data_IF_598504584685
#
_entry.id   IF_598504584685
#
_cell.length_a   1.000
_cell.length_b   1.000
_cell.length_c   1.000
_cell.angle_alpha   90.00
_cell.angle_beta   90.00
_cell.angle_gamma   90.00
#
_symmetry.space_group_name_H-M   'P 1'
#
loop_
_entity.id
_entity.type
_entity.pdbx_description
1 polymer ?
#
# COMPACT_ATOMS: atom_id res chain seq x y z
N UNK A 1 7.59 -5.77 30.23
CA UNK A 1 8.83 -5.50 31.45
C UNK A 1 10.02 -5.25 30.61
N UNK A 2 10.17 -6.21 30.07
CA UNK A 2 11.85 -6.29 29.80
C UNK A 2 11.77 -5.33 28.07
N UNK A 3 10.87 -4.74 27.02
CA UNK A 3 10.31 -4.00 26.08
C UNK A 3 10.19 -2.67 26.94
N UNK A 4 9.75 -2.18 28.19
CA UNK A 4 9.62 -0.99 28.85
C UNK A 4 11.30 -0.04 29.27
N UNK A 5 12.15 -1.26 30.01
CA UNK A 5 13.53 -0.67 30.53
C UNK A 5 13.94 -0.35 29.18
N UNK A 6 13.67 -0.96 27.83
CA UNK A 6 14.83 -1.46 27.18
C UNK A 6 14.13 0.27 26.28
N UNK A 7 13.11 0.67 25.95
CA UNK A 7 12.26 2.23 26.05
C UNK A 7 13.37 3.47 26.73
N UNK A 8 12.94 2.81 28.10
CA UNK A 8 13.49 4.00 28.83
C UNK A 8 15.03 4.40 28.81
N UNK A 9 15.44 3.20 29.20
CA UNK A 9 17.42 3.52 28.58
C UNK A 9 17.60 4.59 27.46
N UNK A 10 17.17 4.29 26.01
CA UNK A 10 17.08 4.80 24.83
C UNK A 10 16.20 6.13 25.09
N UNK A 11 15.27 6.38 25.80
CA UNK A 11 14.62 8.06 25.79
C UNK A 11 15.77 8.94 26.35
N UNK A 12 16.42 8.34 27.45
CA UNK A 12 17.77 8.67 28.83
C UNK A 12 18.77 9.19 27.63
N UNK A 13 19.32 8.37 26.59
CA UNK A 13 20.22 8.07 25.71
C UNK A 13 20.04 9.24 24.52
N UNK A 14 19.10 8.97 23.99
CA UNK A 14 18.19 10.43 23.17
C UNK A 14 18.15 12.00 23.74
N UNK A 15 17.50 12.03 24.72
CA UNK A 15 17.60 13.05 25.46
C UNK A 15 18.67 13.35 26.42
N UNK A 16 19.87 12.85 26.45
CA UNK A 16 21.38 13.04 26.78
C UNK A 16 21.66 13.82 25.21
N UNK A 17 21.79 12.97 24.32
CA UNK A 17 22.28 13.63 22.86
C UNK A 17 21.29 14.77 22.38
N UNK A 18 20.49 15.12 22.48
CA UNK A 18 19.63 16.52 22.60
C UNK A 18 20.39 17.45 22.85
N UNK A 19 20.42 17.48 24.55
CA UNK A 19 21.26 18.33 25.43
C UNK A 19 22.44 18.66 25.49
N UNK A 20 23.31 17.52 24.75
CA UNK A 20 24.93 17.80 24.53
C UNK A 20 24.70 18.82 23.00
N UNK A 21 24.00 18.07 22.10
CA UNK A 21 24.22 18.62 20.75
C UNK A 21 23.62 19.96 20.42
N UNK A 22 22.34 20.06 20.91
CA UNK A 22 21.16 21.41 20.39
C UNK A 22 20.80 21.42 19.22
N UNK A 23 21.23 22.33 18.67
CA UNK A 23 20.74 22.22 17.22
C UNK A 23 21.08 21.32 16.24
N UNK A 24 21.96 20.90 16.35
CA UNK A 24 23.48 19.98 15.53
C UNK A 24 22.79 18.85 15.52
N UNK A 25 21.71 18.25 16.75
CA UNK A 25 20.94 16.75 16.58
C UNK A 25 20.44 16.53 15.35
N UNK A 26 19.38 17.92 14.99
CA UNK A 26 18.40 17.35 13.86
C UNK A 26 19.23 17.57 12.53
N UNK A 27 20.41 17.85 12.30
CA UNK A 27 21.28 18.51 10.89
C UNK A 27 21.39 16.93 11.03
N UNK A 28 21.58 15.63 11.58
CA UNK A 28 21.99 14.41 11.07
C UNK A 28 21.08 13.47 11.49
N UNK A 29 20.95 12.66 10.01
CA UNK A 29 19.16 12.44 9.81
C UNK A 29 19.24 10.99 10.80
N UNK A 30 20.31 10.43 11.26
CA UNK A 30 20.05 9.27 12.29
C UNK A 30 19.92 9.36 13.06
N UNK A 31 20.02 10.60 13.33
CA UNK A 31 19.72 11.42 15.26
C UNK A 31 17.96 11.62 14.77
N UNK A 32 17.47 11.95 13.83
CA UNK A 32 15.88 12.61 13.74
C UNK A 32 15.21 11.20 13.86
N UNK A 33 16.00 10.12 13.05
CA UNK A 33 15.75 8.91 12.89
C UNK A 33 14.90 8.03 14.23
N UNK A 34 16.29 8.20 15.05
CA UNK A 34 16.25 7.65 16.09
C UNK A 34 15.43 8.37 17.39
N UNK A 35 15.45 10.21 17.38
CA UNK A 35 14.57 10.53 18.12
C UNK A 35 12.62 10.23 17.61
N UNK A 36 12.67 10.45 16.22
CA UNK A 36 10.95 10.06 15.60
C UNK A 36 10.65 8.22 16.11
N UNK A 37 11.57 7.00 16.05
CA UNK A 37 11.30 6.17 16.79
C UNK A 37 10.98 5.93 18.33
N UNK A 38 11.93 6.96 18.96
CA UNK A 38 11.62 7.44 20.96
C UNK A 38 10.24 7.81 21.04
N UNK A 39 9.96 8.83 20.64
CA UNK A 39 8.70 9.80 20.17
C UNK A 39 7.48 8.47 20.14
N UNK A 40 7.83 7.93 18.85
CA UNK A 40 6.51 6.86 18.20
C UNK A 40 6.25 6.07 19.39
N UNK A 41 7.71 5.25 19.95
CA UNK A 41 7.63 4.08 21.30
C UNK A 41 6.85 4.87 22.53
N UNK A 42 6.69 6.21 23.13
CA UNK A 42 5.87 6.78 23.82
C UNK A 42 5.26 7.16 23.49
N UNK A 43 4.82 7.18 22.57
CA UNK A 43 2.98 7.65 21.81
C UNK A 43 1.95 6.22 22.13
N UNK A 44 2.48 5.04 21.27
CA UNK A 44 2.42 3.51 21.15
C UNK A 44 2.04 3.31 22.81
N UNK A 45 3.10 3.65 24.21
CA UNK A 45 2.98 3.10 25.46
C UNK A 45 1.83 3.64 25.61
N UNK A 46 2.22 5.16 26.00
CA UNK A 46 0.81 5.99 26.10
C UNK A 46 -0.43 5.68 25.91
N UNK A 47 -1.06 5.48 24.78
CA UNK A 47 -2.01 5.26 23.62
C UNK A 47 -2.30 4.25 23.87
N UNK A 48 -1.57 2.73 24.28
CA UNK A 48 -1.66 1.39 25.01
C UNK A 48 -2.29 1.18 26.12
N UNK A 49 -1.82 1.85 27.13
CA UNK A 49 -2.65 1.98 28.33
C UNK A 49 -3.34 2.56 28.58
N UNK A 50 -3.77 3.67 28.04
CA UNK A 50 -4.75 4.44 27.74
C UNK A 50 -6.26 3.81 27.26
N UNK A 51 -5.62 3.17 26.32
CA UNK A 51 -6.79 2.00 25.90
C UNK A 51 -6.97 0.79 26.27
N UNK A 52 -5.97 0.14 27.31
CA UNK A 52 -6.62 -0.79 28.24
C UNK A 52 -7.76 -0.30 29.78
N UNK A 53 -7.76 1.17 29.64
CA UNK A 53 -8.57 1.28 30.69
C UNK A 53 -10.18 2.00 30.47
N UNK A 54 -9.74 2.29 28.82
CA UNK A 54 -11.30 2.24 27.76
C UNK A 54 -11.47 1.43 27.36
N UNK A 55 -12.18 0.75 27.46
CA UNK A 55 -12.93 -0.65 26.17
C UNK A 55 -12.53 -0.26 24.74
N UNK A 56 -11.58 0.14 23.98
CA UNK A 56 -11.95 0.57 22.83
C UNK A 56 -11.26 -0.60 21.30
N UNK A 57 -11.82 -0.26 20.27
CA UNK A 57 -11.87 -1.17 19.24
C UNK A 57 -10.56 -1.52 19.37
N UNK A 58 -10.44 -2.85 18.58
CA UNK A 58 -9.49 -4.21 18.41
C UNK A 58 -8.22 -3.71 17.48
N UNK A 59 -9.20 -2.64 16.17
CA UNK A 59 -8.14 -2.21 15.01
C UNK A 59 -6.74 -1.54 15.58
N UNK A 60 -7.34 -0.25 16.73
CA UNK A 60 -6.07 0.49 17.19
C UNK A 60 -5.35 -0.37 17.96
N UNK A 61 -5.59 -1.22 18.94
CA UNK A 61 -4.54 -2.45 19.05
C UNK A 61 -3.36 -2.79 18.37
N UNK A 62 -3.98 -3.28 17.32
CA UNK A 62 -2.81 -3.45 16.52
C UNK A 62 -1.91 -2.85 15.82
N UNK A 63 -2.79 -1.09 15.84
CA UNK A 63 -1.62 -0.42 14.89
C UNK A 63 -0.48 0.06 16.33
N UNK A 64 -0.49 -0.20 17.27
CA UNK A 64 0.45 0.06 18.52
C UNK A 64 1.28 -0.81 18.87
N UNK A 65 1.16 -2.11 18.51
CA UNK A 65 1.75 -3.44 18.39
C UNK A 65 2.81 -2.96 16.94
N UNK A 66 2.31 -3.07 15.77
CA UNK A 66 3.56 -2.26 14.55
C UNK A 66 4.25 -1.30 15.21
N UNK A 67 4.08 -0.40 16.18
CA UNK A 67 4.69 0.75 16.19
C UNK A 67 5.97 0.04 17.23
N UNK A 68 5.74 -0.87 18.18
CA UNK A 68 6.89 -1.83 18.84
C UNK A 68 7.87 -2.63 17.95
N UNK A 69 7.58 -2.76 16.73
CA UNK A 69 8.35 -3.44 16.19
C UNK A 69 9.08 -2.52 15.11
N UNK A 70 8.77 -0.92 15.50
CA UNK A 70 9.91 -0.26 14.33
C UNK A 70 11.11 0.15 14.58
N UNK A 71 10.89 -0.21 16.30
CA UNK A 71 12.45 -0.49 17.11
C UNK A 71 13.49 -1.31 16.76
N UNK A 72 13.07 -2.54 15.56
CA UNK A 72 14.23 -3.33 15.21
C UNK A 72 15.09 -2.21 14.24
N UNK A 73 14.28 -1.30 13.57
CA UNK A 73 15.35 -0.32 12.53
C UNK A 73 16.09 0.06 13.15
N UNK A 74 16.73 0.02 14.30
CA UNK A 74 17.13 0.86 15.15
C UNK A 74 18.91 0.09 14.92
N UNK A 75 19.02 -1.28 14.86
CA UNK A 75 19.54 -1.96 13.90
C UNK A 75 20.46 -1.92 13.12
N UNK A 76 19.82 -1.05 11.83
CA UNK A 76 20.12 -0.81 10.67
C UNK A 76 21.43 0.29 10.89
N UNK A 77 21.38 1.09 12.27
CA UNK A 77 22.48 2.21 12.70
C UNK A 77 23.62 1.79 12.67
N UNK A 78 23.91 0.15 13.72
CA UNK A 78 24.89 -0.38 13.91
C UNK A 78 25.56 -1.18 12.61
N UNK A 79 24.86 -1.55 11.87
CA UNK A 79 25.42 -2.64 10.44
C UNK A 79 25.76 -1.31 9.23
N UNK A 80 27.27 -1.16 9.40
CA UNK A 80 27.65 -0.50 8.19
C UNK A 80 27.66 -0.91 6.77
N UNK A 81 27.42 -2.40 6.46
CA UNK A 81 26.70 -2.93 5.06
C UNK A 81 25.07 -2.63 4.90
N UNK A 82 24.34 -2.29 5.92
CA UNK A 82 22.49 -1.83 5.46
C UNK A 82 22.92 -0.75 5.47
N UNK A 83 23.74 -0.17 6.01
CA UNK A 83 23.95 1.60 5.68
C UNK A 83 23.98 1.73 4.31
N UNK A 84 24.86 1.36 3.34
CA UNK A 84 25.60 0.99 2.74
C UNK A 84 24.56 1.20 0.95
N UNK A 85 23.77 -0.06 1.44
CA UNK A 85 22.91 -0.46 0.61
C UNK A 85 21.41 0.72 0.56
N UNK A 86 20.68 1.13 2.37
CA UNK A 86 20.15 1.77 2.19
C UNK A 86 20.98 3.20 1.51
N UNK A 87 21.94 3.36 1.72
CA UNK A 87 21.92 4.73 0.94
C UNK A 87 21.89 4.67 -0.86
N UNK A 88 22.45 3.33 -1.36
CA UNK A 88 22.31 3.35 -2.60
C UNK A 88 20.95 3.41 -2.96
N UNK A 89 19.74 2.48 -2.43
CA UNK A 89 18.61 2.97 -2.16
C UNK A 89 18.02 4.56 -2.42
N UNK A 90 18.34 5.10 -1.56
CA UNK A 90 17.71 6.34 -1.32
C UNK A 90 18.23 7.53 -2.47
N UNK A 91 19.65 6.42 -3.09
CA UNK A 91 20.19 7.80 -4.49
C UNK A 91 19.90 7.56 -5.62
N UNK A 92 18.74 6.07 -5.80
CA UNK A 92 17.86 5.48 -6.70
C UNK A 92 16.24 5.98 -6.41
N UNK A 93 16.30 6.66 -5.14
CA UNK A 93 14.81 6.47 -5.29
C UNK A 93 14.16 8.33 -5.87
N UNK A 94 14.90 8.81 -6.26
CA UNK A 94 14.47 10.07 -7.34
C UNK A 94 14.10 9.80 -8.74
N UNK A 95 14.52 8.81 -9.37
CA UNK A 95 14.89 8.21 -10.53
C UNK A 95 13.67 7.27 -10.38
N UNK A 96 13.53 6.92 -9.67
CA UNK A 96 12.58 5.61 -8.78
C UNK A 96 10.86 6.26 -8.83
N UNK A 97 10.83 7.27 -8.54
CA UNK A 97 9.96 8.25 -7.98
C UNK A 97 9.25 9.17 -9.68
N UNK A 98 9.73 9.35 -10.85
CA UNK A 98 9.64 9.52 -11.91
C UNK A 98 8.91 8.46 -12.41
N UNK A 99 9.77 7.50 -12.50
CA UNK A 99 9.29 6.48 -13.27
C UNK A 99 7.78 5.43 -12.49
N UNK A 100 7.98 5.46 -11.22
CA UNK A 100 6.25 5.37 -10.50
C UNK A 100 5.46 6.54 -10.48
N UNK A 101 5.64 7.63 -10.92
CA UNK A 101 4.74 9.22 -11.11
C UNK A 101 4.35 8.84 -12.65
N UNK A 102 4.71 8.29 -13.75
CA UNK A 102 4.42 7.53 -14.98
C UNK A 102 3.83 6.40 -14.77
N UNK A 103 3.95 5.96 -14.34
CA UNK A 103 2.97 4.09 -14.25
C UNK A 103 1.60 4.80 -13.21
N UNK A 104 2.01 5.55 -12.15
CA UNK A 104 0.65 5.92 -11.39
C UNK A 104 0.06 6.56 -12.38
N UNK A 105 0.16 7.57 -13.46
CA UNK A 105 -0.68 8.07 -14.52
C UNK A 105 -1.17 7.04 -15.10
N UNK A 106 -0.62 5.96 -16.01
CA UNK A 106 -1.35 5.11 -16.68
C UNK A 106 -1.94 4.21 -15.84
N UNK A 107 -1.90 4.12 -14.59
CA UNK A 107 -3.19 2.80 -13.48
C UNK A 107 -4.54 4.01 -13.64
N UNK A 108 -4.21 5.64 -13.69
CA UNK A 108 -4.70 6.47 -13.12
C UNK A 108 -5.88 6.41 -14.69
N UNK A 109 -5.25 6.95 -16.08
CA UNK A 109 -6.24 6.81 -16.96
C UNK A 109 -6.88 5.15 -17.38
N UNK A 110 -6.61 4.07 -17.09
CA UNK A 110 -6.58 2.40 -17.53
C UNK A 110 -8.05 2.57 -16.24
N UNK A 111 -7.91 3.13 -14.47
CA UNK A 111 -8.69 3.04 -13.38
C UNK A 111 -10.18 3.71 -14.13
N UNK A 112 -10.23 5.12 -14.88
CA UNK A 112 -11.03 5.58 -15.51
C UNK A 112 -11.97 5.08 -16.46
N UNK A 113 -10.80 4.41 -17.45
CA UNK A 113 -11.46 3.70 -18.73
C UNK A 113 -12.36 2.18 -17.86
N UNK A 114 -11.25 1.71 -17.08
CA UNK A 114 -11.94 0.52 -16.51
C UNK A 114 -13.21 0.59 -15.91
N UNK A 115 -13.61 1.40 -14.70
CA UNK A 115 -15.26 1.79 -14.48
C UNK A 115 -15.85 2.03 -15.05
N UNK A 116 -15.73 2.67 -16.54
CA UNK A 116 -16.48 3.01 -17.66
C UNK A 116 -16.86 1.58 -18.18
N UNK A 117 -16.32 0.98 -18.66
CA UNK A 117 -16.31 -0.27 -19.31
C UNK A 117 -17.04 -1.53 -18.56
N UNK A 118 -16.66 -1.49 -17.60
CA UNK A 118 -16.72 -2.88 -16.82
C UNK A 118 -17.45 -2.67 -15.18
N UNK A 119 -17.69 -1.41 -14.80
CA UNK A 119 -18.26 -1.11 -13.23
C UNK A 119 -19.65 -1.81 -12.72
N UNK A 120 -20.57 -2.91 -14.31
CA UNK A 120 -21.22 -3.40 -13.41
C UNK A 120 -21.38 -5.05 -14.42
N UNK A 121 -20.39 -5.51 -14.34
CA UNK A 121 -19.70 -6.69 -14.62
C UNK A 121 -19.78 -7.25 -13.55
N UNK A 122 -20.40 -8.90 -13.91
CA UNK A 122 -21.25 -9.80 -12.34
C UNK A 122 -19.70 -10.11 -11.92
N UNK A 123 -19.13 -10.35 -10.62
CA UNK A 123 -18.55 -10.30 -9.82
C UNK A 123 -18.22 -12.28 -10.24
N UNK A 124 -16.92 -12.35 -10.55
CA UNK A 124 -17.17 -13.90 -10.63
C UNK A 124 -15.52 -14.06 -11.01
N UNK A 125 -14.55 -15.28 -10.61
CA UNK A 125 -13.49 -15.57 -10.92
C UNK A 125 -12.38 -14.82 -10.05
N UNK A 126 -11.65 -14.02 -10.56
CA UNK A 126 -11.27 -12.98 -9.88
C UNK A 126 -11.46 -11.65 -9.49
N UNK A 127 -12.88 -11.34 -9.49
CA UNK A 127 -13.58 -10.04 -9.42
C UNK A 127 -14.10 -10.61 -8.23
N UNK A 128 -14.09 -9.97 -6.92
CA UNK A 128 -14.59 -9.95 -5.52
C UNK A 128 -15.10 -8.35 -5.11
N UNK A 129 -15.97 -8.37 -3.90
CA UNK A 129 -16.41 -7.11 -3.74
C UNK A 129 -15.55 -5.88 -2.96
N UNK A 130 -14.18 -6.39 -3.03
CA UNK A 130 -13.12 -5.76 -2.98
C UNK A 130 -11.83 -5.01 -4.06
N UNK A 131 -12.06 -6.72 -5.00
CA UNK A 131 -11.41 -6.15 -6.22
C UNK A 131 -12.32 -6.40 -7.21
N UNK A 132 -12.88 -4.78 -7.95
CA UNK A 132 -13.68 -4.59 -8.80
C UNK A 132 -13.78 -3.44 -9.77
N UNK A 133 -14.50 -3.23 -10.41
CA UNK A 133 -14.31 -2.31 -11.55
C UNK A 133 -15.47 -0.86 -10.99
N UNK A 134 -15.98 -0.95 -9.41
CA UNK A 134 -17.20 -0.49 -9.57
C UNK A 134 -16.81 0.97 -9.04
N UNK A 135 -15.81 1.00 -8.21
CA UNK A 135 -15.26 2.07 -7.83
C UNK A 135 -13.58 2.70 -8.21
N UNK A 136 -13.28 3.93 -8.11
CA UNK A 136 -12.02 4.31 -8.69
C UNK A 136 -11.07 3.82 -7.42
N UNK A 137 -11.14 3.45 -6.08
CA UNK A 137 -10.07 2.96 -5.43
C UNK A 137 -10.14 1.36 -5.50
N UNK A 138 -11.28 0.97 -5.82
CA UNK A 138 -11.09 -1.32 -6.21
C UNK A 138 -10.17 -1.03 -7.52
N UNK A 139 -10.43 -0.07 -8.32
CA UNK A 139 -10.17 -0.56 -9.67
C UNK A 139 -8.76 -0.37 -9.70
N UNK A 140 -8.55 0.63 -9.14
CA UNK A 140 -6.51 1.14 -8.63
C UNK A 140 -5.90 -0.45 -8.31
N UNK A 141 -6.72 -0.63 -7.26
CA UNK A 141 -6.39 -2.29 -6.24
C UNK A 141 -6.12 -2.91 -7.25
N UNK A 142 -6.93 -3.26 -8.61
CA UNK A 142 -7.31 -4.48 -9.40
C UNK A 142 -6.05 -4.26 -10.66
N UNK A 143 -5.64 -2.57 -10.95
CA UNK A 143 -4.76 -2.21 -11.76
C UNK A 143 -3.43 -2.60 -11.12
N UNK A 144 -3.25 -2.25 -9.66
CA UNK A 144 -2.01 -2.23 -8.86
C UNK A 144 -1.55 -3.90 -8.91
N UNK A 145 -2.45 -4.75 -8.36
CA UNK A 145 -2.15 -6.17 -8.58
C UNK A 145 -1.65 -6.68 -10.03
N UNK A 146 -2.46 -6.18 -11.34
CA UNK A 146 -2.30 -7.04 -12.84
C UNK A 146 -0.79 -6.08 -13.09
N UNK A 147 -0.51 -4.89 -12.45
CA UNK A 147 0.88 -4.09 -12.84
C UNK A 147 1.68 -5.37 -12.25
N UNK A 148 2.21 -6.10 -11.64
CA UNK A 148 3.13 -7.00 -10.96
C UNK A 148 2.50 -8.26 -12.12
N UNK A 149 1.80 -8.49 -12.91
CA UNK A 149 0.84 -9.24 -13.66
C UNK A 149 0.92 -10.37 -12.89
N UNK A 150 0.16 -10.22 -11.35
CA UNK A 150 -0.73 -11.49 -11.11
C UNK A 150 -2.07 -11.27 -10.71
N UNK A 151 -2.57 -12.52 -10.77
CA UNK A 151 -3.91 -12.42 -11.02
C UNK A 151 -4.88 -11.89 -12.41
N UNK A 152 -3.81 -11.78 -13.15
CA UNK A 152 -4.36 -11.45 -14.24
C UNK A 152 -5.47 -12.50 -15.17
N UNK A 153 -5.47 -13.65 -15.23
CA UNK A 153 -6.28 -14.82 -15.58
C UNK A 153 -7.71 -14.62 -15.05
N UNK A 154 -8.02 -14.78 -13.67
CA UNK A 154 -9.12 -14.47 -12.96
C UNK A 154 -9.65 -13.24 -13.18
N UNK A 155 -8.97 -12.26 -13.71
CA UNK A 155 -9.61 -10.46 -13.92
C UNK A 155 -10.02 -11.12 -15.35
N UNK A 156 -9.37 -11.56 -16.18
CA UNK A 156 -9.70 -11.88 -17.47
C UNK A 156 -11.25 -12.53 -17.32
N UNK A 157 -10.56 -13.77 -17.09
CA UNK A 157 -11.98 -14.84 -16.88
C UNK A 157 -13.53 -13.79 -16.55
N UNK A 158 -13.50 -13.21 -15.44
CA UNK A 158 -14.62 -12.28 -14.91
C UNK A 158 -14.82 -11.11 -15.93
N UNK A 159 -13.89 -10.74 -16.83
CA UNK A 159 -14.51 -9.67 -17.64
C UNK A 159 -15.02 -10.10 -18.46
N UNK A 160 -14.33 -11.02 -19.50
CA UNK A 160 -14.92 -11.96 -20.85
C UNK A 160 -16.26 -12.67 -20.75
N UNK A 161 -16.84 -12.96 -19.35
CA UNK A 161 -18.04 -13.58 -18.93
C UNK A 161 -19.24 -13.22 -19.93
N UNK A 162 -19.73 -13.75 -20.95
CA UNK A 162 -20.37 -12.84 -22.06
C UNK A 162 -22.16 -14.29 -22.08
N UNK A 163 -21.56 -15.25 -21.67
CA UNK A 163 -22.96 -16.67 -22.00
C UNK A 163 -23.62 -16.73 -20.83
N UNK A 164 -25.09 -16.86 -20.64
CA UNK A 164 -25.63 -17.50 -19.69
C UNK A 164 -25.29 -19.06 -19.44
N UNK A 165 -25.16 -19.70 -17.69
CA UNK A 165 -25.20 -18.64 -16.66
C UNK A 165 -24.38 -17.76 -16.15
N UNK A 166 -23.54 -17.71 -16.69
CA UNK A 166 -22.32 -17.05 -15.42
C UNK A 166 -22.47 -15.46 -15.90
N UNK A 167 -23.52 -15.08 -16.72
CA UNK A 167 -23.99 -13.52 -16.96
C UNK A 167 -25.54 -13.63 -16.84
N UNK A 168 -26.63 -12.31 -16.90
CA UNK A 168 -27.60 -11.86 -16.81
C UNK A 168 -27.55 -10.57 -18.08
N UNK A 169 -28.05 -10.77 -18.97
CA UNK A 169 -28.41 -9.67 -19.68
C UNK A 169 -29.27 -9.17 -19.78
N UNK A 170 -30.88 -9.07 -18.81
CA UNK A 170 -32.08 -8.59 -18.67
C UNK A 170 -31.63 -8.36 -17.71
N UNK A 171 -30.46 -8.29 -16.90
CA UNK A 171 -30.62 -7.27 -15.00
C UNK A 171 -30.49 -5.75 -15.91
N UNK A 172 -31.31 -5.17 -15.34
CA UNK A 172 -31.66 -3.75 -14.58
C UNK A 172 -30.54 -2.77 -14.26
N UNK A 173 -29.26 -2.53 -15.20
CA UNK A 173 -28.14 -2.10 -14.74
C UNK A 173 -28.63 -0.31 -15.25
N UNK A 174 -27.51 0.43 -14.85
CA UNK A 174 -27.84 1.64 -15.62
C UNK A 174 -27.19 1.90 -16.93
N UNK A 175 -26.35 0.54 -17.18
CA UNK A 175 -25.28 0.70 -18.35
C UNK A 175 -26.49 0.13 -19.80
N UNK A 176 -27.65 -0.29 -19.16
CA UNK A 176 -28.56 -1.28 -20.10
C UNK A 176 -27.84 -2.20 -20.85
N UNK A 177 -27.19 -3.11 -20.10
CA UNK A 177 -26.31 -3.54 -20.87
C UNK A 177 -26.25 -5.12 -20.08
N UNK A 178 -27.03 -5.28 -18.97
CA UNK A 178 -27.03 -6.85 -17.67
C UNK A 178 -25.80 -6.41 -17.31
N UNK A 179 -25.23 -7.46 -16.52
CA UNK A 179 -23.78 -7.85 -15.81
C UNK A 179 -22.53 -8.96 -16.76
N UNK A 180 -23.43 -8.83 -17.67
CA UNK A 180 -22.32 -9.52 -18.74
C UNK A 180 -20.73 -8.84 -19.65
N UNK A 181 -19.99 -9.54 -19.28
CA UNK A 181 -18.75 -9.00 -19.91
C UNK A 181 -18.59 -8.92 -21.60
N UNK A 182 -17.63 -8.30 -22.02
CA UNK A 182 -17.32 -7.89 -23.51
C UNK A 182 -15.94 -8.22 -23.58
N UNK A 183 -15.92 -9.27 -24.10
CA UNK A 183 -14.60 -9.88 -24.50
C UNK A 183 -13.85 -9.00 -25.56
N UNK A 184 -14.51 -8.34 -26.44
CA UNK A 184 -13.87 -7.50 -27.84
C UNK A 184 -13.22 -6.57 -26.66
N UNK A 185 -13.97 -5.70 -25.62
CA UNK A 185 -12.91 -4.41 -24.90
C UNK A 185 -12.10 -5.16 -24.06
N UNK A 186 -12.83 -6.43 -23.45
CA UNK A 186 -11.64 -6.60 -21.86
C UNK A 186 -10.33 -6.76 -22.40
N UNK A 187 -10.08 -7.99 -23.63
CA UNK A 187 -8.78 -8.23 -24.39
C UNK A 187 -8.45 -6.98 -24.73
N UNK A 188 -8.52 -6.08 -25.51
CA UNK A 188 -7.36 -5.32 -25.95
C UNK A 188 -6.90 -4.27 -24.68
N UNK A 189 -8.00 -3.90 -23.77
CA UNK A 189 -7.88 -3.33 -22.43
C UNK A 189 -6.65 -3.97 -21.56
N UNK A 190 -6.74 -5.26 -20.94
CA UNK A 190 -5.75 -6.13 -20.44
C UNK A 190 -4.73 -6.26 -21.28
N UNK A 191 -4.50 -6.48 -22.74
CA UNK A 191 -2.93 -6.31 -23.17
C UNK A 191 -2.76 -5.33 -23.34
N UNK A 192 -3.07 -4.79 -23.74
CA UNK A 192 -2.72 -3.35 -23.66
C UNK A 192 -1.84 -2.73 -22.45
N UNK A 193 -2.71 -2.71 -21.40
CA UNK A 193 -2.28 -2.21 -19.79
C UNK A 193 -0.92 -3.20 -19.78
N UNK A 194 -0.79 -4.46 -19.82
CA UNK A 194 0.06 -5.40 -19.06
C UNK A 194 1.04 -5.15 -20.02
N UNK A 195 1.11 -4.56 -21.62
CA UNK A 195 2.13 -4.62 -22.06
C UNK A 195 3.04 -2.76 -21.90
N UNK A 196 2.45 -2.37 -21.65
CA UNK A 196 2.66 -0.78 -21.01
C UNK A 196 2.86 -0.86 -19.83
N UNK A 197 2.67 -1.29 -18.78
CA UNK A 197 3.48 -1.58 -17.37
C UNK A 197 4.30 -2.85 -17.55
N UNK A 198 4.52 -3.46 -18.72
CA UNK A 198 5.85 -4.17 -18.48
C UNK A 198 7.18 -3.60 -19.18
N UNK A 199 6.56 -2.51 -20.04
CA UNK A 199 7.65 -1.47 -20.29
C UNK A 199 8.35 -0.54 -19.73
N UNK A 200 7.65 -0.06 -18.81
CA UNK A 200 7.71 0.88 -17.67
C UNK A 200 8.30 0.42 -16.07
N UNK A 201 8.09 -0.98 -15.84
CA UNK A 201 8.87 -1.39 -14.92
C UNK A 201 10.48 -2.15 -15.56
#
# INVERSE_FOLDING_TARGET
MFSYTLNDIFTIECVMKLVALNFKYFTIPWNVFDFVIVIASILGQTLGELMAKFFVNPTLLRVVRVARVGRILRLVKGAKGIRTLLFALAVSMPALFNIGLLLFLVMFIYSIFGMSFFGYVRKSAGLTDLFNFETFPNSMIVLFQMCTTAGWSGVYQGLTNDQPPDCDPTLSTPSNKGDCGDAAIATPFLVTYVIITSLVV
#
